data_IF_197329523596
#
_entry.id   IF_197329523596
#
_cell.length_a   1.000
_cell.length_b   1.000
_cell.length_c   1.000
_cell.angle_alpha   90.00
_cell.angle_beta   90.00
_cell.angle_gamma   90.00
#
_symmetry.space_group_name_H-M   'P 1'
#
loop_
_entity.id
_entity.type
_entity.pdbx_description
1 polymer ?
#
# COMPACT_ATOMS: atom_id res chain seq x y z
N UNK A 1 -4.48 -10.64 2.64
CA UNK A 1 -3.56 -10.42 1.71
C UNK A 1 -2.40 -10.41 2.98
N UNK A 2 -1.40 -10.79 2.42
CA UNK A 2 -0.14 -11.32 3.04
C UNK A 2 0.14 -12.52 3.53
N UNK A 3 1.23 -13.15 3.64
CA UNK A 3 1.90 -14.35 4.86
C UNK A 3 2.03 -13.63 6.18
N UNK A 4 3.00 -14.36 7.02
CA UNK A 4 3.46 -13.72 7.83
C UNK A 4 4.73 -12.73 8.13
N UNK A 5 5.52 -12.10 6.46
CA UNK A 5 6.40 -11.79 6.13
C UNK A 5 5.42 -10.35 5.78
N UNK A 6 4.22 -10.10 5.06
CA UNK A 6 3.81 -9.17 4.80
C UNK A 6 3.07 -8.09 6.17
N UNK A 7 2.84 -8.89 7.33
CA UNK A 7 2.33 -8.84 8.57
C UNK A 7 3.70 -7.80 9.44
N UNK A 8 5.06 -8.57 9.69
CA UNK A 8 6.37 -7.78 9.96
C UNK A 8 6.78 -6.55 9.00
N UNK A 9 6.89 -6.57 8.04
CA UNK A 9 6.92 -5.63 7.43
C UNK A 9 5.79 -4.62 7.58
N UNK A 10 4.96 -4.94 7.37
CA UNK A 10 3.36 -3.67 7.77
C UNK A 10 3.92 -3.01 9.08
N UNK A 11 4.46 -3.66 9.87
CA UNK A 11 4.62 -3.47 11.50
C UNK A 11 6.03 -2.41 11.27
N UNK A 12 6.67 -2.90 10.49
CA UNK A 12 8.30 -2.35 10.51
C UNK A 12 8.07 -0.74 9.88
N UNK A 13 7.47 -0.96 8.31
CA UNK A 13 6.84 0.67 7.56
C UNK A 13 6.60 1.07 8.28
N UNK A 14 5.63 1.00 9.08
CA UNK A 14 4.58 1.69 10.02
C UNK A 14 4.85 2.67 11.06
N UNK A 15 5.93 1.61 11.77
CA UNK A 15 6.73 1.98 12.71
C UNK A 15 7.90 3.26 12.19
N UNK A 16 8.73 2.90 11.18
CA UNK A 16 9.34 3.76 10.52
C UNK A 16 8.86 5.14 10.17
N UNK A 17 7.15 4.90 9.76
CA UNK A 17 6.78 6.14 9.08
C UNK A 17 6.11 6.95 10.33
N UNK A 18 5.45 6.32 11.26
CA UNK A 18 5.17 6.92 13.00
C UNK A 18 6.68 7.58 12.95
N UNK A 19 7.42 7.04 13.41
CA UNK A 19 9.01 8.05 13.70
C UNK A 19 9.10 9.15 12.70
N UNK A 20 9.02 9.18 11.69
CA UNK A 20 9.10 10.40 10.65
C UNK A 20 7.76 11.59 10.42
N UNK A 21 6.93 10.86 11.61
CA UNK A 21 5.57 12.03 12.00
C UNK A 21 4.55 12.17 11.24
N UNK A 22 4.61 10.73 10.32
CA UNK A 22 3.01 10.11 9.90
C UNK A 22 2.58 9.91 11.00
N UNK A 23 1.20 10.01 10.65
CA UNK A 23 -0.05 9.09 11.64
C UNK A 23 -1.03 8.06 11.10
N UNK A 24 -1.63 7.43 11.44
CA UNK A 24 -2.09 6.28 11.07
C UNK A 24 -3.86 6.71 10.73
N UNK A 25 -4.04 7.01 9.62
CA UNK A 25 -5.38 7.64 9.46
C UNK A 25 -6.63 6.28 8.64
N UNK A 26 -7.46 5.77 9.04
CA UNK A 26 -8.51 4.81 8.54
C UNK A 26 -9.31 5.17 7.81
N UNK A 27 -8.85 6.63 6.89
CA UNK A 27 -9.82 7.81 5.76
C UNK A 27 -8.70 7.46 4.60
N UNK A 28 -8.99 6.83 3.77
CA UNK A 28 -7.78 6.98 2.53
C UNK A 28 -8.26 8.08 1.89
N UNK A 29 -8.85 9.24 1.72
CA UNK A 29 -9.17 10.30 0.79
C UNK A 29 -8.19 10.99 1.82
N UNK A 30 -8.09 11.39 2.94
CA UNK A 30 -7.26 11.93 3.79
C UNK A 30 -6.09 11.26 3.85
N UNK A 31 -5.40 10.52 3.23
CA UNK A 31 -4.19 9.84 3.44
C UNK A 31 -3.12 10.81 2.85
N UNK A 32 -2.31 11.10 3.12
CA UNK A 32 -1.36 11.58 2.19
C UNK A 32 0.00 11.25 2.01
N UNK A 33 0.08 9.49 1.82
CA UNK A 33 0.72 8.36 1.81
C UNK A 33 -0.37 7.52 1.77
N UNK A 34 -0.14 6.09 1.04
CA UNK A 34 -0.92 5.00 0.82
C UNK A 34 0.03 4.07 0.80
N UNK A 35 0.07 2.83 1.57
CA UNK A 35 1.35 2.16 1.56
C UNK A 35 0.66 0.59 1.37
N UNK A 36 1.09 -0.13 -0.07
CA UNK A 36 0.15 -1.53 -0.22
C UNK A 36 1.38 -2.14 -0.36
N UNK A 37 1.43 -3.28 0.60
CA UNK A 37 2.46 -4.18 0.97
C UNK A 37 2.22 -5.67 0.10
N UNK A 38 2.40 -5.85 -0.62
CA UNK A 38 2.24 -6.80 -2.04
C UNK A 38 2.97 -8.38 -1.67
N UNK A 39 2.57 -9.19 -1.96
CA UNK A 39 3.20 -10.32 -2.19
C UNK A 39 2.79 -11.59 -3.37
N UNK A 40 3.84 -11.94 -4.03
CA UNK A 40 4.46 -12.35 -5.08
C UNK A 40 3.89 -14.11 -4.90
N UNK A 41 3.85 -14.55 -3.80
CA UNK A 41 3.40 -16.35 -3.74
C UNK A 41 2.53 -16.63 -4.44
N UNK A 42 1.34 -15.75 -4.54
CA UNK A 42 0.05 -16.41 -5.22
C UNK A 42 -0.42 -15.44 -6.18
N UNK A 43 -0.84 -15.60 -7.21
CA UNK A 43 -1.48 -15.10 -8.42
C UNK A 43 -2.63 -14.35 -8.24
N UNK A 44 -3.73 -15.19 -7.00
CA UNK A 44 -4.81 -14.21 -6.44
C UNK A 44 -4.72 -12.95 -5.69
N UNK A 45 -3.24 -12.76 -5.23
CA UNK A 45 -2.59 -11.72 -4.57
C UNK A 45 -2.82 -10.66 -5.22
N UNK A 46 -1.94 -10.95 -6.06
CA UNK A 46 -1.24 -9.91 -7.47
C UNK A 46 -2.59 -9.47 -7.87
N UNK A 47 -3.65 -10.17 -8.84
CA UNK A 47 -4.99 -9.52 -9.27
C UNK A 47 -5.35 -8.72 -8.36
N UNK A 48 -5.59 -8.63 -6.92
CA UNK A 48 -6.28 -8.20 -6.10
C UNK A 48 -5.74 -6.67 -5.91
N UNK A 49 -4.17 -6.93 -5.84
CA UNK A 49 -3.24 -5.29 -6.10
C UNK A 49 -3.23 -4.86 -7.32
N UNK A 50 -3.31 -5.25 -8.48
CA UNK A 50 -3.79 -4.58 -9.45
C UNK A 50 -5.10 -4.09 -9.52
N UNK A 51 -6.17 -5.00 -9.00
CA UNK A 51 -7.09 -4.45 -8.62
C UNK A 51 -7.54 -2.73 -7.53
N UNK A 52 -6.90 -3.08 -6.88
CA UNK A 52 -6.82 -1.40 -6.34
C UNK A 52 -5.90 -0.62 -6.40
N UNK A 53 -4.85 -0.93 -6.91
CA UNK A 53 -3.79 0.16 -7.99
C UNK A 53 -5.13 0.79 -9.28
N UNK A 54 -5.89 -0.17 -9.25
CA UNK A 54 -6.95 0.39 -10.87
C UNK A 54 -7.94 1.28 -10.11
N UNK A 55 -8.23 1.36 -8.86
CA UNK A 55 -9.04 1.84 -8.09
C UNK A 55 -9.11 3.11 -7.53
N UNK A 56 -7.55 2.74 -7.02
CA UNK A 56 -6.05 4.30 -6.76
C UNK A 56 -5.61 5.17 -7.61
N UNK A 57 -6.05 4.59 -9.57
CA UNK A 57 -5.97 5.36 -10.30
C UNK A 57 -7.12 5.82 -11.02
N UNK A 58 -8.31 5.58 -11.08
CA UNK A 58 -9.43 5.77 -11.55
C UNK A 58 -10.58 6.43 -11.15
N UNK A 59 -10.04 7.58 -10.52
CA UNK A 59 -10.41 9.08 -9.69
C UNK A 59 -12.45 8.64 -9.77
N UNK A 60 -13.03 8.27 -9.00
CA UNK A 60 -14.27 8.12 -8.73
C UNK A 60 -14.01 8.97 -6.56
N UNK A 61 -13.05 9.42 -6.55
CA UNK A 61 -12.91 9.19 -5.04
C UNK A 61 -11.92 10.83 -5.49
N UNK A 62 -12.55 12.06 -4.75
CA UNK A 62 -11.42 13.43 -4.98
C UNK A 62 -10.02 12.88 -3.80
N UNK A 63 -9.10 12.40 -4.45
CA UNK A 63 -8.12 11.80 -3.71
C UNK A 63 -7.66 13.21 -3.60
N UNK A 64 -6.69 13.35 -2.24
CA UNK A 64 -5.49 14.57 -2.08
C UNK A 64 -4.43 14.52 -3.53
N UNK A 65 -4.63 15.90 -4.37
CA UNK A 65 -3.57 16.18 -5.53
C UNK A 65 -2.11 15.90 -5.26
N UNK A 66 -1.91 15.88 -3.63
CA UNK A 66 -0.35 15.27 -3.67
C UNK A 66 -0.51 13.82 -2.65
N UNK A 67 -1.34 12.60 -3.04
CA UNK A 67 -1.71 11.45 -2.84
C UNK A 67 -0.39 10.89 -3.01
N UNK A 68 0.55 10.10 -2.40
CA UNK A 68 1.58 9.36 -2.79
C UNK A 68 1.27 7.64 -2.81
N UNK A 69 1.34 7.44 -3.48
CA UNK A 69 1.05 5.48 -3.20
C UNK A 69 2.52 4.76 -3.59
N UNK A 70 2.73 4.36 -2.46
CA UNK A 70 3.85 3.22 -2.43
C UNK A 70 3.85 2.14 -3.08
N UNK A 71 4.22 1.17 -3.25
CA UNK A 71 3.76 -0.31 -3.24
C UNK A 71 4.89 -1.14 -3.09
N UNK A 72 5.49 -2.10 -1.71
CA UNK A 72 6.54 -2.62 -1.47
C UNK A 72 6.19 -4.13 -1.41
N UNK A 73 6.41 -4.69 -0.99
CA UNK A 73 7.05 -6.56 -0.82
C UNK A 73 7.42 -6.80 -2.13
N UNK A 74 7.34 -8.21 -1.88
CA UNK A 74 7.91 -8.75 -3.26
C UNK A 74 7.68 -9.16 -4.35
N UNK A 75 6.14 -8.62 -5.00
CA UNK A 75 5.77 -8.16 -6.54
C UNK A 75 6.17 -7.15 -6.37
N UNK A 76 6.59 -5.99 -5.85
CA UNK A 76 7.04 -4.47 -6.10
C UNK A 76 8.52 -4.77 -5.97
N UNK A 77 9.02 -5.64 -6.18
CA UNK A 77 10.74 -6.65 -6.05
C UNK A 77 10.68 -6.79 -7.65
N UNK A 78 10.01 -7.33 -8.04
CA UNK A 78 9.83 -8.15 -9.47
C UNK A 78 9.23 -7.69 -10.65
N UNK A 79 8.55 -6.80 -9.73
CA UNK A 79 7.68 -5.81 -11.56
C UNK A 79 8.20 -4.72 -10.98
N UNK A 80 8.78 -4.01 -10.13
CA UNK A 80 9.36 -2.37 -10.16
C UNK A 80 10.58 -2.31 -11.43
#
# INVERSE_FOLDING_TARGET
MGCQMNALDSELALGSLMQRGYQLTGDLLNADLVVINTCSVRQHAEDKVYSRLGQLKGGKQKRRDNQIVAVIGCMAERDG
#
